data_IF_349229191828
#
_entry.id   IF_349229191828
#
_cell.length_a   1.000
_cell.length_b   1.000
_cell.length_c   1.000
_cell.angle_alpha   90.00
_cell.angle_beta   90.00
_cell.angle_gamma   90.00
#
_symmetry.space_group_name_H-M   'P 1'
#
loop_
_entity.id
_entity.type
_entity.pdbx_description
1 polymer ?
#
# COMPACT_ATOMS: atom_id res chain seq x y z
N UNK A 1 -4.11 36.78 10.01
CA UNK A 1 -5.19 37.74 9.07
C UNK A 1 -5.51 36.79 8.37
N UNK A 2 -7.07 37.35 8.63
CA UNK A 2 -7.95 36.30 7.64
C UNK A 2 -8.01 36.51 6.06
N UNK A 3 -7.80 35.50 4.76
CA UNK A 3 -8.01 35.95 3.61
C UNK A 3 -8.98 34.95 3.07
N UNK A 4 -9.93 35.48 2.88
CA UNK A 4 -11.24 34.88 2.19
C UNK A 4 -10.63 34.57 0.47
N UNK A 5 -11.37 33.91 -0.05
CA UNK A 5 -10.94 33.30 -1.38
C UNK A 5 -11.33 33.76 -2.58
N UNK A 6 -10.84 33.67 -4.03
CA UNK A 6 -11.12 33.81 -4.81
C UNK A 6 -10.92 32.24 -5.83
N UNK A 7 -11.82 31.63 -6.15
CA UNK A 7 -11.78 30.69 -7.02
C UNK A 7 -12.02 31.27 -8.77
N UNK A 8 -11.07 30.18 -9.49
CA UNK A 8 -11.36 29.87 -10.92
C UNK A 8 -10.09 31.03 -11.84
N UNK A 9 -9.46 30.57 -12.68
CA UNK A 9 -9.68 29.63 -13.55
C UNK A 9 -8.38 28.75 -13.65
N UNK A 10 -8.81 27.06 -13.79
CA UNK A 10 -7.79 26.36 -14.31
C UNK A 10 -7.84 26.03 -15.70
N UNK A 11 -7.45 26.98 -16.78
CA UNK A 11 -7.31 25.89 -18.21
C UNK A 11 -6.63 24.52 -18.17
N UNK A 12 -8.27 24.28 -18.78
CA UNK A 12 -8.32 22.40 -19.31
C UNK A 12 -7.07 22.48 -20.38
N UNK A 13 -5.74 22.02 -20.22
CA UNK A 13 -5.24 21.33 -21.07
C UNK A 13 -5.99 19.89 -21.44
N UNK A 14 -6.50 19.85 -23.04
CA UNK A 14 -7.21 19.37 -23.49
C UNK A 14 -6.05 17.56 -23.85
N UNK A 15 -6.19 16.79 -22.98
CA UNK A 15 -5.40 15.82 -23.06
C UNK A 15 -6.86 14.73 -22.96
N UNK A 16 -7.04 13.59 -24.08
CA UNK A 16 -7.99 12.95 -23.97
C UNK A 16 -7.73 11.85 -22.56
N UNK A 17 -9.09 12.04 -21.67
CA UNK A 17 -8.96 11.03 -20.40
C UNK A 17 -8.38 9.69 -21.04
N UNK A 18 -7.11 9.18 -20.72
CA UNK A 18 -7.34 8.08 -20.24
C UNK A 18 -7.37 8.02 -19.29
N UNK A 19 -8.71 6.78 -19.88
CA UNK A 19 -9.77 6.12 -18.80
C UNK A 19 -8.66 5.30 -18.31
N UNK A 20 -8.73 6.03 -17.26
CA UNK A 20 -8.87 4.55 -15.63
C UNK A 20 -9.65 4.08 -16.03
N UNK A 21 -9.38 3.04 -16.53
CA UNK A 21 -10.00 1.17 -17.08
C UNK A 21 -10.91 1.25 -15.75
N UNK A 22 -11.99 1.42 -15.26
CA UNK A 22 -12.67 0.44 -14.38
C UNK A 22 -11.61 -0.54 -14.20
N UNK A 23 -11.60 -0.03 -12.88
CA UNK A 23 -10.51 -1.96 -12.22
C UNK A 23 -11.03 -2.93 -13.10
N UNK A 24 -10.75 -4.12 -13.55
CA UNK A 24 -11.39 -5.41 -14.32
C UNK A 24 -12.72 -5.59 -13.50
N UNK A 25 -14.21 -6.01 -14.08
CA UNK A 25 -14.69 -5.81 -13.38
C UNK A 25 -14.75 -7.83 -12.68
N UNK A 26 -13.91 -7.89 -11.92
CA UNK A 26 -13.12 -9.32 -11.86
C UNK A 26 -12.69 -9.17 -11.13
N UNK A 27 -13.32 -9.34 -9.55
CA UNK A 27 -12.88 -9.66 -8.51
C UNK A 27 -13.40 -10.94 -8.40
N UNK A 28 -12.34 -11.98 -8.37
CA UNK A 28 -12.48 -13.57 -8.78
C UNK A 28 -12.65 -14.54 -7.44
N UNK A 29 -13.47 -13.91 -6.24
CA UNK A 29 -14.25 -14.58 -5.28
C UNK A 29 -15.02 -13.68 -4.67
N UNK A 30 -16.45 -14.11 -4.59
CA UNK A 30 -17.08 -13.57 -3.85
C UNK A 30 -17.41 -14.10 -2.46
N UNK A 31 -16.46 -15.23 -2.01
CA UNK A 31 -16.19 -15.84 -0.88
C UNK A 31 -15.43 -14.79 -0.11
N UNK A 32 -14.18 -14.88 -0.27
CA UNK A 32 -13.28 -13.93 -0.03
C UNK A 32 -12.73 -12.75 0.47
N UNK A 33 -14.36 -11.89 0.29
CA UNK A 33 -14.56 -10.94 -0.03
C UNK A 33 -15.42 -10.69 1.40
N UNK A 34 -16.09 -11.78 1.51
CA UNK A 34 -17.00 -12.49 2.31
C UNK A 34 -16.53 -12.49 4.08
N UNK A 35 -15.66 -13.24 3.75
CA UNK A 35 -14.80 -13.62 4.93
C UNK A 35 -13.88 -12.31 5.62
N UNK A 36 -13.26 -11.67 4.43
CA UNK A 36 -12.78 -10.40 5.11
C UNK A 36 -13.86 -9.52 5.72
N UNK A 37 -14.70 -9.39 5.29
CA UNK A 37 -15.58 -8.42 5.52
C UNK A 37 -16.49 -9.26 7.26
N UNK A 38 -16.31 -10.26 7.46
CA UNK A 38 -16.47 -11.06 8.73
C UNK A 38 -15.67 -10.85 9.46
N UNK A 39 -14.32 -10.79 9.03
CA UNK A 39 -13.09 -10.56 10.08
C UNK A 39 -12.43 -9.14 10.12
N UNK A 40 -13.22 -8.54 9.40
CA UNK A 40 -12.38 -6.69 9.53
C UNK A 40 -14.08 -6.65 10.74
N UNK A 41 -15.13 -7.06 10.19
CA UNK A 41 -15.81 -6.55 11.08
C UNK A 41 -16.34 -7.34 12.46
N UNK A 42 -15.73 -8.56 12.98
CA UNK A 42 -15.06 -9.16 14.11
C UNK A 42 -14.03 -8.20 14.98
N UNK A 43 -15.05 -8.05 16.42
CA UNK A 43 -14.37 -7.16 17.24
C UNK A 43 -12.92 -7.69 17.57
N UNK A 44 -12.13 -6.77 17.30
CA UNK A 44 -10.64 -6.61 17.97
C UNK A 44 -11.00 -7.35 19.63
N UNK A 45 -9.98 -7.88 20.01
CA UNK A 45 -10.04 -8.55 20.80
C UNK A 45 -8.65 -8.21 21.86
N UNK A 46 -8.49 -8.79 23.29
CA UNK A 46 -7.66 -8.39 24.39
C UNK A 46 -6.13 -9.02 23.88
N UNK A 47 -6.70 -10.52 23.20
CA UNK A 47 -5.80 -11.16 23.36
C UNK A 47 -4.83 -11.06 22.38
N UNK A 48 -5.41 -10.33 21.17
CA UNK A 48 -4.96 -9.91 19.58
C UNK A 48 -3.78 -8.71 20.05
N UNK A 49 -4.27 -7.88 20.98
CA UNK A 49 -3.56 -6.80 21.05
C UNK A 49 -2.10 -6.91 21.96
N UNK A 50 -2.51 -7.91 23.24
CA UNK A 50 -1.30 -8.53 23.49
C UNK A 50 -0.38 -9.07 23.13
N UNK A 51 -0.78 -10.16 21.63
CA UNK A 51 -0.11 -10.81 20.79
C UNK A 51 0.85 -9.38 20.02
N UNK A 52 0.12 -8.79 19.18
CA UNK A 52 0.68 -7.38 18.61
C UNK A 52 1.92 -7.03 19.36
N UNK A 53 1.54 -6.57 20.83
CA UNK A 53 2.47 -5.84 21.50
C UNK A 53 4.19 -6.46 21.54
N UNK A 54 4.22 -7.97 21.80
CA UNK A 54 5.38 -8.76 21.86
C UNK A 54 6.82 -8.57 20.51
N UNK A 55 6.14 -8.71 19.20
CA UNK A 55 6.74 -8.83 18.45
C UNK A 55 7.44 -7.32 17.70
N UNK A 56 6.85 -5.82 18.68
CA UNK A 56 7.21 -4.93 18.52
C UNK A 56 8.63 -4.87 18.78
N UNK A 57 9.37 -3.76 17.72
CA UNK A 57 10.89 -3.74 17.91
C UNK A 57 10.97 -2.43 18.97
N UNK A 58 12.04 -2.62 20.18
CA UNK A 58 12.45 -1.70 21.54
C UNK A 58 12.92 -0.55 20.61
N UNK A 59 13.03 0.85 21.35
CA UNK A 59 13.95 1.81 20.75
C UNK A 59 13.12 2.14 19.26
N UNK A 60 11.92 2.40 19.16
CA UNK A 60 11.24 3.25 17.69
C UNK A 60 11.61 4.30 18.16
N UNK A 61 11.26 5.18 17.40
CA UNK A 61 11.16 6.85 17.53
C UNK A 61 9.66 7.06 17.58
N UNK A 62 9.24 7.99 19.00
CA UNK A 62 8.18 8.48 19.79
C UNK A 62 6.96 8.84 18.54
N UNK A 63 6.26 8.78 19.10
CA UNK A 63 5.03 10.01 18.69
C UNK A 63 4.94 10.97 19.29
N UNK A 64 3.50 12.08 19.46
CA UNK A 64 3.63 12.86 19.85
C UNK A 64 3.05 12.78 21.37
N UNK A 65 3.16 11.78 21.54
CA UNK A 65 2.79 11.70 23.10
C UNK A 65 3.64 11.24 23.77
N UNK A 66 5.16 10.67 23.37
CA UNK A 66 6.33 10.20 23.98
C UNK A 66 5.76 8.90 24.42
N UNK A 67 5.27 8.30 24.70
CA UNK A 67 4.94 6.73 25.02
C UNK A 67 5.87 5.86 24.24
N UNK A 68 7.21 5.32 25.01
CA UNK A 68 7.76 3.73 24.11
C UNK A 68 7.04 3.00 23.96
N UNK A 69 7.19 2.09 22.92
CA UNK A 69 7.07 0.67 22.89
C UNK A 69 7.17 -0.48 24.31
N UNK A 70 8.40 0.21 25.19
CA UNK A 70 8.71 -0.75 26.21
C UNK A 70 7.69 -0.44 27.52
N UNK A 71 6.96 0.86 27.38
CA UNK A 71 5.66 1.04 28.35
C UNK A 71 4.37 -0.12 28.27
N UNK A 72 4.06 -0.33 26.53
CA UNK A 72 2.86 -1.02 26.44
C UNK A 72 3.28 -2.25 26.84
N UNK A 73 4.79 -2.88 25.87
CA UNK A 73 5.33 -4.06 27.08
C UNK A 73 4.71 -4.28 28.18
N UNK A 74 5.36 -3.45 29.52
CA UNK A 74 5.13 -2.92 30.63
C UNK A 74 3.94 -3.65 31.20
N UNK A 75 2.99 -2.35 30.71
CA UNK A 75 1.77 -2.37 30.83
C UNK A 75 0.69 -2.93 30.50
N UNK A 76 0.99 -3.99 28.88
CA UNK A 76 -0.05 -4.48 28.58
C UNK A 76 -1.17 -5.54 29.07
N UNK A 77 -1.31 -5.98 30.30
CA UNK A 77 -2.01 -6.44 30.67
C UNK A 77 -3.04 -5.80 31.29
N UNK A 78 -3.00 -4.45 31.78
CA UNK A 78 -3.92 -3.36 31.86
C UNK A 78 -4.33 -2.45 30.76
N UNK A 79 -3.56 -2.68 29.25
CA UNK A 79 -3.77 -1.62 28.61
C UNK A 79 -4.29 -2.11 27.27
N UNK A 80 -4.21 -3.65 26.83
CA UNK A 80 -5.09 -4.27 25.93
C UNK A 80 -6.73 -4.21 26.08
N UNK A 81 -7.06 -4.01 27.26
CA UNK A 81 -8.28 -4.31 27.43
C UNK A 81 -9.21 -2.72 27.44
N UNK A 82 -8.38 -1.55 27.51
CA UNK A 82 -8.51 -0.66 27.72
C UNK A 82 -8.43 0.13 26.17
N UNK A 83 -7.16 -0.45 25.24
CA UNK A 83 -7.35 -0.51 24.10
C UNK A 83 -8.40 -0.79 23.17
N UNK A 84 -9.01 -1.95 23.59
CA UNK A 84 -9.98 -3.18 22.95
C UNK A 84 -11.41 -2.40 22.97
N UNK A 85 -11.62 -1.97 24.16
CA UNK A 85 -12.93 -1.03 24.17
C UNK A 85 -12.86 0.09 23.34
N UNK A 86 -11.47 1.23 23.29
CA UNK A 86 -11.35 2.12 22.46
C UNK A 86 -11.80 1.87 20.80
N UNK A 87 -11.42 0.89 20.30
CA UNK A 87 -10.91 0.20 19.16
C UNK A 87 -12.27 0.23 18.84
N UNK A 88 -13.24 -0.80 19.58
CA UNK A 88 -14.63 -1.43 19.72
C UNK A 88 -15.47 0.32 19.09
N UNK A 89 -15.63 1.13 20.09
CA UNK A 89 -15.93 2.38 20.12
C UNK A 89 -15.75 2.97 18.76
N UNK A 90 -14.44 3.45 18.37
CA UNK A 90 -14.03 4.22 17.09
C UNK A 90 -14.38 3.09 15.92
N UNK A 91 -14.37 1.90 15.76
CA UNK A 91 -14.89 1.17 14.59
C UNK A 91 -16.46 1.15 14.53
N UNK A 92 -16.90 1.43 15.72
CA UNK A 92 -18.38 1.16 15.51
C UNK A 92 -19.17 2.49 15.39
N UNK A 93 -18.03 3.43 15.74
CA UNK A 93 -18.94 4.90 15.01
C UNK A 93 -18.04 5.12 13.82
N UNK A 94 -17.41 4.26 13.10
CA UNK A 94 -16.84 4.42 11.80
C UNK A 94 -15.12 5.62 11.58
N UNK A 95 -15.15 6.27 12.80
CA UNK A 95 -14.36 6.82 12.79
C UNK A 95 -12.93 6.58 13.89
N UNK A 96 -12.07 7.16 13.69
CA UNK A 96 -11.01 7.08 14.86
C UNK A 96 -10.93 8.29 15.88
N UNK A 97 -10.24 8.28 16.84
CA UNK A 97 -10.24 9.28 17.87
C UNK A 97 -9.14 10.10 17.03
N UNK A 98 -9.51 11.79 17.21
CA UNK A 98 -8.41 12.73 16.80
C UNK A 98 -7.07 12.59 17.70
N UNK A 99 -6.74 11.88 18.79
CA UNK A 99 -5.40 11.87 19.27
C UNK A 99 -4.86 10.55 18.47
N UNK A 100 -5.71 9.22 18.47
CA UNK A 100 -5.20 8.31 17.30
C UNK A 100 -4.56 8.54 16.45
N UNK A 101 -4.94 9.63 15.69
CA UNK A 101 -4.67 10.09 14.29
C UNK A 101 -3.39 11.17 14.24
N UNK A 102 -3.21 11.48 15.45
CA UNK A 102 -1.75 12.72 15.84
C UNK A 102 -0.59 11.49 14.98
N UNK A 103 0.31 12.72 14.48
CA UNK A 103 2.11 12.35 14.29
C UNK A 103 2.54 13.44 13.86
N UNK A 104 3.78 13.12 14.37
CA UNK A 104 4.97 13.71 14.70
C UNK A 104 5.76 13.75 13.57
N UNK A 105 5.81 14.76 12.50
CA UNK A 105 6.47 14.98 11.36
C UNK A 105 8.10 15.40 11.53
N UNK A 106 9.04 14.53 11.24
CA UNK A 106 10.11 14.29 10.91
C UNK A 106 10.24 15.00 9.63
N UNK A 107 11.04 15.50 9.15
CA UNK A 107 11.84 16.03 7.64
C UNK A 107 13.39 15.11 8.00
N UNK A 108 13.92 14.24 6.56
CA UNK A 108 14.73 13.44 6.92
C UNK A 108 15.66 14.02 5.51
N UNK A 109 16.80 14.59 5.43
CA UNK A 109 17.64 14.54 4.44
C UNK A 109 17.67 13.66 3.38
N UNK A 110 17.72 13.44 1.82
CA UNK A 110 17.81 12.48 1.13
C UNK A 110 19.24 12.13 0.74
N UNK A 111 20.22 11.28 1.50
CA UNK A 111 21.94 10.88 1.41
C UNK A 111 22.36 11.74 0.30
N UNK A 112 23.48 12.28 0.37
CA UNK A 112 24.37 13.07 -0.37
C UNK A 112 23.75 14.27 -1.12
N UNK A 113 22.66 14.79 -0.43
CA UNK A 113 22.25 15.71 -1.06
C UNK A 113 22.23 16.96 -0.08
N UNK A 114 22.36 18.48 -0.90
CA UNK A 114 22.88 19.25 0.03
C UNK A 114 21.53 20.06 0.83
N UNK A 115 21.73 20.14 2.16
CA UNK A 115 20.21 20.73 2.72
C UNK A 115 19.56 22.17 2.20
N UNK A 116 20.03 22.82 1.29
CA UNK A 116 19.77 24.04 1.00
C UNK A 116 18.32 23.88 0.29
N UNK A 117 17.58 22.56 -0.41
CA UNK A 117 16.29 22.64 -0.92
C UNK A 117 15.62 21.92 -0.28
N UNK A 118 14.40 22.65 -0.05
CA UNK A 118 13.13 21.74 1.07
C UNK A 118 12.94 20.53 0.28
N UNK A 119 12.72 20.55 -1.22
CA UNK A 119 12.27 19.29 -1.94
C UNK A 119 13.29 18.48 -2.14
N UNK A 120 14.58 18.58 -1.10
CA UNK A 120 15.13 17.32 -1.28
C UNK A 120 15.45 16.42 0.69
N UNK A 121 14.42 17.04 1.12
CA UNK A 121 13.74 15.88 1.98
C UNK A 121 12.50 15.07 2.11
N UNK A 122 12.80 14.04 2.69
CA UNK A 122 11.36 13.41 2.96
C UNK A 122 10.76 13.22 4.53
N UNK A 123 9.63 13.84 4.23
CA UNK A 123 8.96 13.66 5.12
C UNK A 123 8.38 12.11 6.04
N UNK A 124 8.97 12.30 7.27
CA UNK A 124 8.67 10.92 7.97
C UNK A 124 7.52 11.04 8.86
N UNK A 125 5.97 10.43 9.07
CA UNK A 125 4.87 10.67 9.78
C UNK A 125 5.43 9.44 11.08
N UNK A 126 6.00 9.89 12.32
CA UNK A 126 5.65 8.89 13.60
C UNK A 126 4.66 9.38 13.97
N UNK A 127 3.74 7.93 13.98
CA UNK A 127 2.77 7.97 14.66
C UNK A 127 2.71 7.00 16.25
N UNK A 128 1.89 7.24 16.56
CA UNK A 128 1.86 6.82 18.05
C UNK A 128 1.40 5.36 18.31
N UNK A 129 1.93 4.65 19.48
CA UNK A 129 1.83 3.01 19.50
C UNK A 129 0.75 2.51 19.74
N UNK A 130 -0.42 3.01 19.76
CA UNK A 130 -1.36 2.40 20.36
C UNK A 130 -2.39 2.57 18.38
N UNK A 131 -1.66 3.54 17.73
CA UNK A 131 -2.55 3.76 15.91
C UNK A 131 -1.41 2.59 15.59
N UNK A 132 -0.51 2.03 15.66
CA UNK A 132 0.35 1.20 15.55
C UNK A 132 0.16 -0.17 15.73
N UNK A 133 -0.58 -0.54 16.95
CA UNK A 133 -0.76 -1.68 17.23
C UNK A 133 -2.20 -1.80 16.42
N UNK A 134 -2.95 -1.22 15.94
CA UNK A 134 -4.03 -1.34 15.82
C UNK A 134 -4.07 -1.25 14.51
N UNK A 135 -3.16 -1.12 13.89
CA UNK A 135 -2.71 -1.01 11.92
C UNK A 135 -1.83 -2.68 12.12
N UNK A 136 -1.36 -2.38 12.54
CA UNK A 136 -0.91 -4.61 12.77
C UNK A 136 -2.15 -5.35 12.38
N UNK A 137 -3.16 -5.18 13.97
CA UNK A 137 -3.96 -6.24 14.15
C UNK A 137 -4.97 -6.04 12.35
N UNK A 138 -4.87 -4.70 11.96
CA UNK A 138 -5.78 -4.98 10.80
C UNK A 138 -4.72 -5.27 9.59
N UNK A 139 -3.62 -5.55 9.43
CA UNK A 139 -2.65 -6.09 8.72
C UNK A 139 -3.20 -7.64 8.79
N UNK A 140 -2.66 -7.94 9.72
CA UNK A 140 -3.41 -9.57 9.76
C UNK A 140 -4.38 -10.10 9.79
N UNK A 141 -5.34 -9.47 9.62
CA UNK A 141 -6.98 -9.50 9.33
C UNK A 141 -7.06 -9.39 7.53
N UNK A 142 -6.30 -8.26 7.08
CA UNK A 142 -5.97 -8.18 5.39
C UNK A 142 -5.04 -9.27 4.93
N UNK A 143 -4.06 -9.64 5.46
CA UNK A 143 -2.47 -9.94 4.89
C UNK A 143 -3.04 -11.57 4.23
N UNK A 144 -3.91 -12.39 4.74
CA UNK A 144 -4.56 -13.66 4.07
C UNK A 144 -5.01 -13.29 2.45
N UNK A 145 -5.44 -12.24 2.37
CA UNK A 145 -6.71 -12.31 1.44
C UNK A 145 -6.52 -11.10 0.43
N UNK A 146 -5.05 -10.53 0.83
CA UNK A 146 -3.85 -9.64 -0.31
C UNK A 146 -3.43 -9.96 -1.37
N UNK A 147 -3.54 -11.26 -1.41
CA UNK A 147 -3.06 -11.83 -2.95
C UNK A 147 -3.89 -11.98 -3.79
N UNK A 148 -5.34 -12.52 -3.14
CA UNK A 148 -6.81 -12.64 -4.25
C UNK A 148 -7.02 -11.28 -4.90
N UNK A 149 -7.11 -10.11 -3.90
CA UNK A 149 -7.96 -8.79 -4.00
C UNK A 149 -6.92 -7.85 -5.16
N UNK A 150 -5.45 -8.15 -4.64
CA UNK A 150 -4.71 -7.54 -5.73
C UNK A 150 -4.33 -7.96 -6.93
N UNK A 151 -4.34 -7.10 -8.16
CA UNK A 151 -3.43 -7.55 -9.57
C UNK A 151 -2.39 -7.84 -9.14
N UNK A 152 -1.99 -8.90 -10.03
CA UNK A 152 -0.83 -9.90 -10.02
C UNK A 152 0.03 -9.00 -10.52
N UNK A 153 0.52 -7.88 -11.25
CA UNK A 153 1.78 -7.19 -11.33
C UNK A 153 1.48 -6.15 -10.50
N UNK A 154 1.46 -6.08 -9.34
CA UNK A 154 1.22 -5.34 -7.85
C UNK A 154 2.54 -6.16 -6.95
N UNK A 155 3.78 -5.42 -6.69
CA UNK A 155 4.57 -6.67 -5.78
C UNK A 155 4.76 -5.97 -4.49
N UNK A 156 4.74 -4.90 -4.53
CA UNK A 156 5.49 -4.14 -3.24
C UNK A 156 4.11 -4.31 -2.18
N UNK A 157 5.29 -4.81 -1.09
CA UNK A 157 4.35 -4.45 0.65
C UNK A 157 3.21 -5.79 0.24
N UNK A 158 3.28 -6.69 -0.68
CA UNK A 158 2.68 -7.63 -0.60
C UNK A 158 3.30 -8.63 -0.13
N UNK A 159 3.07 -9.79 0.68
CA UNK A 159 3.77 -11.15 1.38
C UNK A 159 3.68 -12.21 0.25
N UNK A 160 4.83 -13.17 0.00
CA UNK A 160 5.14 -13.87 -1.12
C UNK A 160 5.48 -13.12 -2.66
N UNK A 161 5.64 -11.59 -2.54
CA UNK A 161 5.84 -10.73 -3.66
C UNK A 161 6.97 -10.09 -4.23
N UNK A 162 7.85 -10.27 -5.00
CA UNK A 162 9.36 -9.21 -4.83
C UNK A 162 8.93 -8.30 -5.88
N UNK A 163 9.56 -7.37 -6.21
CA UNK A 163 9.98 -6.77 -6.87
C UNK A 163 11.08 -7.78 -8.10
N UNK A 164 11.63 -8.62 -7.59
CA UNK A 164 12.44 -9.35 -9.03
C UNK A 164 11.58 -10.21 -9.79
N UNK A 165 10.02 -10.41 -9.50
CA UNK A 165 9.07 -11.08 -10.32
C UNK A 165 8.84 -10.19 -11.11
N UNK A 166 8.82 -8.57 -11.13
CA UNK A 166 8.29 -7.93 -12.09
C UNK A 166 9.18 -7.77 -13.13
N UNK A 167 10.67 -7.63 -12.64
CA UNK A 167 12.25 -7.48 -13.42
C UNK A 167 12.07 -9.07 -14.69
N UNK A 168 11.42 -9.86 -13.96
CA UNK A 168 11.47 -11.18 -14.54
C UNK A 168 10.22 -11.50 -15.64
N UNK A 169 9.20 -10.77 -15.04
CA UNK A 169 8.12 -10.29 -16.32
C UNK A 169 8.58 -9.71 -17.28
N UNK A 170 8.89 -8.55 -16.83
CA UNK A 170 9.44 -6.95 -17.77
C UNK A 170 10.50 -8.30 -18.79
N UNK A 171 11.10 -8.57 -18.62
CA UNK A 171 12.16 -9.27 -19.33
C UNK A 171 11.63 -10.29 -20.63
N UNK A 172 10.58 -11.07 -20.02
CA UNK A 172 10.02 -12.12 -20.76
C UNK A 172 8.82 -11.24 -21.44
N UNK A 173 8.54 -9.88 -21.39
CA UNK A 173 8.13 -9.61 -22.43
C UNK A 173 8.87 -8.75 -23.68
N UNK A 174 10.11 -8.41 -22.94
CA UNK A 174 11.31 -7.95 -23.54
C UNK A 174 11.81 -9.33 -24.70
N UNK A 175 11.68 -10.11 -24.19
CA UNK A 175 12.11 -11.28 -25.13
C UNK A 175 10.89 -12.00 -25.86
N UNK A 176 9.69 -12.10 -25.72
CA UNK A 176 8.84 -12.00 -26.77
C UNK A 176 8.47 -10.91 -27.81
N UNK A 177 8.74 -9.78 -27.22
CA UNK A 177 8.40 -8.81 -28.23
C UNK A 177 9.79 -8.61 -29.15
N UNK A 178 11.24 -8.90 -29.01
CA UNK A 178 11.93 -9.67 -29.86
C UNK A 178 11.85 -10.84 -30.78
N UNK A 179 10.84 -11.77 -29.97
CA UNK A 179 10.56 -12.76 -31.28
C UNK A 179 10.05 -12.62 -32.23
N UNK A 180 8.51 -11.83 -31.72
CA UNK A 180 7.65 -11.24 -32.88
C UNK A 180 7.98 -10.58 -33.45
N UNK A 181 9.11 -9.32 -33.69
CA UNK A 181 9.87 -8.95 -34.10
C UNK A 181 11.06 -10.03 -35.39
N UNK A 182 11.37 -10.71 -35.15
CA UNK A 182 12.18 -11.61 -35.73
C UNK A 182 11.53 -12.57 -36.62
N UNK A 183 10.33 -13.21 -36.05
CA UNK A 183 8.89 -13.65 -37.45
C UNK A 183 8.57 -12.84 -37.99
N UNK A 184 8.30 -11.51 -37.89
CA UNK A 184 7.67 -10.44 -39.12
C UNK A 184 8.63 -10.12 -40.11
N UNK A 185 9.93 -10.74 -39.54
CA UNK A 185 10.73 -10.66 -40.55
C UNK A 185 11.38 -11.70 -41.55
N UNK A 186 11.09 -13.15 -41.19
CA UNK A 186 10.99 -13.87 -41.65
C UNK A 186 9.53 -14.00 -42.63
N UNK A 187 8.65 -13.58 -42.37
CA UNK A 187 7.18 -14.12 -43.14
C UNK A 187 7.56 -12.73 -44.39
N UNK A 188 8.21 -11.69 -43.82
CA UNK A 188 8.81 -10.64 -45.42
C UNK A 188 9.87 -11.79 -46.24
N UNK A 189 10.30 -12.70 -45.79
CA UNK A 189 11.29 -13.52 -46.41
C UNK A 189 10.75 -14.62 -47.58
N UNK A 190 9.19 -15.36 -46.98
CA UNK A 190 8.71 -16.20 -47.62
C UNK A 190 7.32 -15.18 -48.66
N UNK A 191 7.23 -13.76 -48.68
CA UNK A 191 6.80 -13.27 -50.27
C UNK A 191 7.55 -13.46 -51.17
N UNK A 192 9.35 -13.10 -50.76
CA UNK A 192 10.14 -13.04 -51.74
C UNK A 192 10.57 -14.71 -52.37
N UNK A 193 10.06 -15.39 -51.42
CA UNK A 193 10.73 -16.62 -52.02
C UNK A 193 9.50 -17.66 -52.49
N UNK A 194 8.39 -17.20 -53.12
CA UNK A 194 7.60 -17.44 -53.42
C UNK A 194 6.62 -17.04 -54.91
N UNK A 195 7.26 -15.77 -55.08
CA UNK A 195 7.60 -15.02 -56.24
C UNK A 195 7.61 -15.87 -57.50
N UNK A 196 8.94 -16.31 -58.02
CA UNK A 196 9.31 -16.83 -59.01
C UNK A 196 9.01 -18.52 -59.44
N UNK A 197 7.72 -18.85 -59.42
CA UNK A 197 7.14 -20.56 -59.51
C UNK A 197 5.72 -19.39 -59.67
N UNK A 198 5.37 -19.59 -61.52
CA UNK A 198 4.91 -19.23 -62.28
C UNK A 198 3.82 -18.15 -62.83
N UNK A 199 3.62 -17.44 -64.10
CA UNK A 199 3.87 -18.06 -64.87
C UNK A 199 5.08 -17.01 -65.84
#
# INVERSE_FOLDING_TARGET
>A
MRALGANQEAQTLGGNPTTCRRPPASLKNDRSRRELAESLGAHINDGEIRTEIRPMACGKALGTEGLPVESYAAYKEILATHLADLYKVALAAGALLPALCEALIVPLLKPRKPATDVSLYRLLSMLNVDYNILSEILVQHLSPYMNELIHSNQSGFLPDRSTALNIQRLLALFREGARLRDRAKTTKIIHVLWGDLWP
#
